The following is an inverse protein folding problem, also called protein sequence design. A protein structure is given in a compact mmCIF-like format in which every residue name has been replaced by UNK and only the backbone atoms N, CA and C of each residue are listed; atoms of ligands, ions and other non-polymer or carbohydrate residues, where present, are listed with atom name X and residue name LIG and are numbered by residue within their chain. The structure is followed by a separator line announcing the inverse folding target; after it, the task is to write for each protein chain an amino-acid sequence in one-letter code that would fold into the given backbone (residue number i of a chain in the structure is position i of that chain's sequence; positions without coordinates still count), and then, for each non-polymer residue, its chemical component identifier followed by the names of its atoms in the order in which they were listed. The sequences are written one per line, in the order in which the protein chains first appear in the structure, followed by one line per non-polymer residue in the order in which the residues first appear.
data_IF_402485342697
#
_entry.id   IF_402485342697
#
_cell.length_a   1.000
_cell.length_b   1.000
_cell.length_c   1.000
_cell.angle_alpha   90.00
_cell.angle_beta   90.00
_cell.angle_gamma   90.00
#
_symmetry.space_group_name_H-M   'P 1'
#
loop_
_entity.id
_entity.type
_entity.pdbx_description
1 polymer ?
#
# COMPACT_ATOMS: atom_id res chain seq x y z
N UNK A 1 -26.99 -11.91 5.57
CA UNK A 1 -26.34 -10.83 5.20
C UNK A 1 -24.94 -11.83 4.59
N UNK A 2 -25.31 -11.65 2.87
CA UNK A 2 -24.34 -12.18 2.04
C UNK A 2 -22.94 -11.44 2.31
N UNK A 3 -21.80 -11.78 1.76
CA UNK A 3 -20.51 -11.21 0.63
C UNK A 3 -20.83 -9.96 0.18
N UNK A 4 -21.92 -10.52 -0.76
CA UNK A 4 -21.77 -10.04 -2.03
C UNK A 4 -22.47 -8.92 -1.76
N UNK A 5 -23.59 -9.00 -0.76
CA UNK A 5 -24.44 -7.52 -0.11
C UNK A 5 -23.69 -6.76 0.59
N UNK A 6 -22.49 -7.05 1.15
CA UNK A 6 -21.96 -6.08 1.91
C UNK A 6 -20.88 -5.22 0.95
N UNK A 7 -20.34 -6.31 0.06
CA UNK A 7 -19.37 -5.37 -1.13
C UNK A 7 -20.04 -4.29 -1.79
N UNK A 8 -21.71 -4.37 -2.43
CA UNK A 8 -22.25 -3.29 -3.04
C UNK A 8 -22.71 -2.54 -2.18
N UNK A 9 -22.58 -2.72 -0.62
CA UNK A 9 -22.87 -1.28 0.31
C UNK A 9 -21.73 -0.54 0.18
N UNK A 10 -20.36 -1.25 0.57
CA UNK A 10 -19.39 -0.36 0.51
C UNK A 10 -18.75 0.54 -0.80
N UNK A 11 -19.74 -0.10 -2.02
CA UNK A 11 -19.19 0.32 -2.96
C UNK A 11 -20.35 1.74 -3.41
N UNK A 12 -21.44 1.55 -2.74
CA UNK A 12 -22.33 2.67 -2.96
C UNK A 12 -21.98 3.75 -1.47
N UNK A 13 -20.98 3.91 -0.69
CA UNK A 13 -20.37 4.47 0.12
C UNK A 13 -19.88 5.95 -0.76
N UNK A 14 -20.01 6.97 -0.55
CA UNK A 14 -18.78 8.00 -0.39
C UNK A 14 -17.46 7.95 -0.76
N UNK A 15 -16.30 8.33 -1.30
CA UNK A 15 -15.34 8.12 -2.30
C UNK A 15 -14.58 8.03 -0.35
N UNK A 16 -14.77 9.02 0.54
CA UNK A 16 -14.34 9.38 1.84
C UNK A 16 -14.31 7.99 2.81
N UNK A 17 -15.80 7.62 2.76
CA UNK A 17 -16.48 6.52 4.02
C UNK A 17 -15.46 5.45 3.09
N UNK A 18 -15.66 5.09 2.15
CA UNK A 18 -14.48 4.13 1.08
C UNK A 18 -13.00 3.91 1.69
N UNK A 19 -12.33 4.96 1.79
CA UNK A 19 -11.28 5.08 2.19
C UNK A 19 -10.91 4.68 3.94
N UNK A 20 -11.80 4.97 4.55
CA UNK A 20 -11.99 4.71 6.08
C UNK A 20 -12.23 3.07 6.32
N UNK A 21 -13.09 2.77 5.29
CA UNK A 21 -13.49 1.21 5.24
C UNK A 21 -12.13 0.15 4.92
N UNK A 22 -11.31 0.55 3.45
CA UNK A 22 -10.43 0.35 2.96
C UNK A 22 -8.64 0.48 4.11
N UNK A 23 -8.94 1.45 4.87
CA UNK A 23 -8.10 1.75 6.06
C UNK A 23 -8.39 0.73 7.30
N UNK A 24 -9.56 0.78 7.60
CA UNK A 24 -9.80 -0.40 8.52
C UNK A 24 -9.57 -2.13 8.59
N UNK A 25 -10.08 -2.32 6.98
CA UNK A 25 -9.18 -3.76 6.31
C UNK A 25 -7.85 -3.88 6.70
N UNK A 26 -7.17 -3.05 6.15
CA UNK A 26 -5.61 -3.00 5.92
C UNK A 26 -5.16 -3.04 7.44
N UNK A 27 -5.63 -2.43 8.76
CA UNK A 27 -4.89 -2.19 10.02
C UNK A 27 -5.49 -3.18 10.55
N UNK A 28 -6.77 -3.49 10.44
CA UNK A 28 -6.98 -5.00 11.41
C UNK A 28 -6.68 -6.23 10.81
N UNK A 29 -6.84 -6.20 9.60
CA UNK A 29 -6.49 -8.23 9.03
C UNK A 29 -5.75 -7.93 7.79
N UNK A 30 -4.27 -7.58 8.08
CA UNK A 30 -2.96 -7.38 7.10
C UNK A 30 -3.04 -8.61 6.94
N UNK A 31 -3.45 -10.26 6.73
CA UNK A 31 -2.97 -12.00 6.69
C UNK A 31 -3.26 -11.97 5.10
N UNK A 32 -3.95 -11.05 4.62
CA UNK A 32 -4.10 -11.53 3.18
C UNK A 32 -2.79 -10.79 2.39
N UNK A 33 -2.22 -9.45 3.09
CA UNK A 33 -1.40 -8.53 2.21
C UNK A 33 -0.08 -9.12 2.49
N UNK A 34 0.68 -9.24 1.27
CA UNK A 34 2.35 -9.95 1.16
C UNK A 34 3.26 -8.80 1.96
N UNK A 35 3.83 -9.62 2.67
CA UNK A 35 4.88 -9.08 3.22
C UNK A 35 5.89 -7.56 2.57
N UNK A 36 6.06 -8.18 1.56
CA UNK A 36 6.89 -7.42 0.07
C UNK A 36 5.87 -6.28 -0.17
N UNK A 37 4.42 -6.19 0.03
CA UNK A 37 3.52 -4.64 -0.04
C UNK A 37 3.74 -4.08 1.09
N UNK A 38 3.81 -4.73 1.97
CA UNK A 38 3.76 -3.90 3.25
C UNK A 38 5.17 -3.43 3.68
N UNK A 39 6.80 -3.95 2.88
CA UNK A 39 7.89 -3.32 2.94
C UNK A 39 7.62 -2.12 1.90
N UNK A 40 7.18 -2.46 0.53
CA UNK A 40 7.34 -1.37 0.00
C UNK A 40 6.17 -0.14 -0.05
N UNK A 41 5.40 -0.54 0.74
CA UNK A 41 4.88 0.94 1.23
C UNK A 41 5.24 1.47 2.49
N UNK A 42 6.40 0.93 3.35
CA UNK A 42 6.89 1.67 4.32
C UNK A 42 7.98 2.68 3.91
N UNK A 43 8.26 1.54 2.81
CA UNK A 43 9.50 2.45 1.67
C UNK A 43 9.19 3.71 1.07
N UNK A 44 7.91 3.64 0.58
CA UNK A 44 7.12 4.57 0.22
C UNK A 44 6.83 5.66 1.36
N UNK A 45 6.45 5.65 2.07
CA UNK A 45 6.44 6.52 3.47
C UNK A 45 7.63 7.05 3.85
N UNK A 46 8.57 6.19 3.42
CA UNK A 46 9.73 6.93 4.17
C UNK A 46 11.11 7.68 2.94
N UNK A 47 10.04 7.86 1.74
CA UNK A 47 10.40 8.90 0.59
C UNK A 47 11.80 7.78 0.08
N UNK A 48 11.99 6.06 0.15
CA UNK A 48 12.63 5.55 0.02
C UNK A 48 12.64 5.06 -1.30
N UNK A 49 12.26 5.96 -2.33
CA UNK A 49 11.69 5.56 -3.65
C UNK A 49 13.27 5.51 -4.29
N UNK A 50 13.79 4.35 -5.99
CA UNK A 50 14.63 4.52 -6.82
C UNK A 50 13.88 5.44 -7.97
N UNK A 51 14.71 6.64 -8.32
CA UNK A 51 14.67 7.06 -9.90
C UNK A 51 15.05 6.17 -10.75
N UNK A 52 14.36 5.84 -11.62
CA UNK A 52 14.64 4.50 -12.21
C UNK A 52 16.06 5.11 -13.59
N UNK A 53 15.25 6.67 -14.09
CA UNK A 53 16.30 6.86 -14.71
C UNK A 53 17.87 7.73 -14.22
N UNK A 54 17.60 7.72 -13.35
CA UNK A 54 18.88 7.77 -12.02
C UNK A 54 19.95 6.64 -12.14
N UNK A 55 18.79 5.69 -11.68
CA UNK A 55 19.75 4.42 -11.10
C UNK A 55 20.23 3.32 -12.20
N UNK A 56 19.84 4.02 -13.73
CA UNK A 56 20.00 3.12 -14.55
C UNK A 56 21.37 3.60 -15.23
N UNK A 57 21.65 5.01 -15.22
CA UNK A 57 22.78 5.50 -15.80
C UNK A 57 23.88 5.94 -14.31
N UNK A 58 23.31 6.17 -13.13
CA UNK A 58 24.44 6.76 -12.65
C UNK A 58 25.20 5.77 -11.74
N UNK A 59 26.16 6.00 -10.94
CA UNK A 59 27.08 4.66 -10.47
C UNK A 59 26.28 4.59 -8.78
N UNK A 60 25.51 4.00 -8.02
CA UNK A 60 25.36 3.56 -7.27
C UNK A 60 26.20 4.54 -5.87
N UNK A 61 25.64 5.11 -4.89
CA UNK A 61 26.52 5.51 -3.29
C UNK A 61 26.81 4.11 -3.09
N UNK A 62 28.32 4.40 -2.45
CA UNK A 62 28.91 3.30 -1.60
C UNK A 62 28.04 2.75 -0.85
N UNK A 63 27.88 1.37 -0.20
CA UNK A 63 27.38 0.70 0.62
C UNK A 63 27.79 1.40 2.11
N UNK A 64 26.90 2.06 2.80
CA UNK A 64 26.72 2.24 4.20
C UNK A 64 27.56 0.87 5.02
N UNK A 65 28.02 0.99 5.34
CA UNK A 65 29.21 -0.13 6.58
C UNK A 65 28.26 -0.55 7.32
#
# INVERSE_FOLDING_TARGET
MSALEVIQQIKALPPEERKQVARFVVEEDDSWIPDEFKEAMADAQAGRFVDMETALFETPPPRLQ
#
